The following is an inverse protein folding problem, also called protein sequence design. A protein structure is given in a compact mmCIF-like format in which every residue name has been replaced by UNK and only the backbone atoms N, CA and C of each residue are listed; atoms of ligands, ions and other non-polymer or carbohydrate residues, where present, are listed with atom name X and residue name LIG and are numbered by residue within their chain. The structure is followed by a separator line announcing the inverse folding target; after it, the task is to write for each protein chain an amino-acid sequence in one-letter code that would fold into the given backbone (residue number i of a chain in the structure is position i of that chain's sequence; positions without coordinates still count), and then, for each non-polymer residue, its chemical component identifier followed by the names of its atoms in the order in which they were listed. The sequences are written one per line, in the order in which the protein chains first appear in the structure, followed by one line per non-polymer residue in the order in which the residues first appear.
data_IF_360451760318
#
_entry.id   IF_360451760318
#
_cell.length_a   1.000
_cell.length_b   1.000
_cell.length_c   1.000
_cell.angle_alpha   90.00
_cell.angle_beta   90.00
_cell.angle_gamma   90.00
#
_symmetry.space_group_name_H-M   'P 1'
#
loop_
_entity.id
_entity.type
_entity.pdbx_description
1 polymer ?
#
# COMPACT_ATOMS: atom_id res chain seq x y z
N UNK A 1 -3.31 -8.51 -4.57
CA UNK A 1 -3.50 -7.24 -4.22
C UNK A 1 -1.44 -7.28 -4.53
N UNK A 2 -0.81 -7.89 -4.08
CA UNK A 2 0.52 -7.98 -4.34
C UNK A 2 1.26 -7.94 -5.73
N UNK A 3 0.69 -8.43 -6.51
CA UNK A 3 0.90 -8.56 -8.14
C UNK A 3 0.77 -6.96 -8.36
N UNK A 4 -0.59 -6.46 -8.48
CA UNK A 4 -0.95 -5.64 -8.85
C UNK A 4 -0.30 -4.24 -8.25
N UNK A 5 -0.17 -4.22 -7.40
CA UNK A 5 0.76 -2.79 -6.33
C UNK A 5 1.89 -2.58 -7.18
N UNK A 6 2.49 -1.36 -6.79
CA UNK A 6 4.08 -0.96 -7.06
C UNK A 6 4.43 -1.53 -6.27
N UNK A 7 4.46 -1.95 -5.26
CA UNK A 7 5.63 -3.12 -4.70
C UNK A 7 6.69 -2.52 -4.04
N UNK A 8 6.65 -1.67 -3.92
CA UNK A 8 7.59 -0.78 -2.84
C UNK A 8 8.64 -1.41 -1.51
N UNK A 9 9.54 -1.39 -0.40
CA UNK A 9 9.87 -1.46 0.60
C UNK A 9 10.81 -1.14 1.31
N UNK A 10 10.11 -0.45 2.22
CA UNK A 10 10.75 0.57 3.05
C UNK A 10 11.78 -0.45 4.11
N UNK A 11 13.55 0.33 3.98
CA UNK A 11 14.13 -0.34 4.27
C UNK A 11 15.25 0.53 4.90
N UNK A 12 15.73 0.96 6.00
CA UNK A 12 16.31 2.32 6.53
C UNK A 12 17.74 1.66 6.54
N UNK A 13 18.90 2.12 5.91
CA UNK A 13 20.50 1.91 5.96
C UNK A 13 20.45 0.96 4.77
N UNK A 14 19.62 0.89 3.61
CA UNK A 14 20.20 -0.01 2.43
C UNK A 14 21.04 0.90 1.82
N UNK A 15 21.07 -0.07 0.28
CA UNK A 15 22.16 0.29 -0.85
C UNK A 15 22.27 0.94 -1.60
N UNK A 16 20.91 1.44 -1.59
CA UNK A 16 20.37 2.83 -2.72
C UNK A 16 21.00 3.91 -2.00
N UNK A 17 20.18 3.62 -0.56
CA UNK A 17 20.55 5.69 0.32
C UNK A 17 22.21 5.36 0.22
N UNK A 18 22.90 4.76 0.30
CA UNK A 18 24.44 4.54 0.32
C UNK A 18 24.88 5.13 -0.70
N UNK A 19 24.60 4.79 -1.98
CA UNK A 19 24.89 4.98 -3.25
C UNK A 19 24.21 6.41 -3.70
N UNK A 20 23.50 7.05 -3.17
CA UNK A 20 22.96 8.36 -3.38
C UNK A 20 23.24 9.64 -2.53
N UNK A 21 23.89 8.90 -1.61
CA UNK A 21 24.54 9.58 -0.22
C UNK A 21 23.31 10.14 0.28
N UNK A 22 22.35 9.42 1.04
CA UNK A 22 21.16 9.64 1.64
C UNK A 22 21.78 9.30 3.13
N UNK A 23 21.48 10.34 3.98
CA UNK A 23 22.38 10.24 5.31
C UNK A 23 21.34 10.22 6.78
N UNK A 24 21.38 9.72 7.51
CA UNK A 24 21.39 9.77 8.89
C UNK A 24 19.64 9.20 8.73
N UNK A 25 19.69 8.13 8.31
CA UNK A 25 18.16 7.08 8.54
C UNK A 25 18.65 5.86 9.15
N UNK A 26 18.01 5.54 9.82
CA UNK A 26 17.89 4.23 10.66
C UNK A 26 17.27 3.56 11.48
N UNK A 27 17.16 2.33 11.94
CA UNK A 27 15.96 1.24 12.04
C UNK A 27 15.26 2.24 13.34
N UNK A 28 15.96 3.18 14.24
CA UNK A 28 15.25 3.29 15.19
C UNK A 28 14.33 4.81 14.28
N UNK A 29 14.66 5.54 13.45
CA UNK A 29 14.27 6.74 12.83
C UNK A 29 12.71 6.15 12.24
N UNK A 30 13.04 4.89 11.42
CA UNK A 30 11.70 3.66 10.70
C UNK A 30 10.92 3.62 11.85
N UNK A 31 11.38 3.06 13.05
CA UNK A 31 10.37 3.19 14.00
C UNK A 31 9.69 3.79 14.50
N UNK A 32 10.09 4.63 14.42
CA UNK A 32 9.49 5.92 15.28
C UNK A 32 8.55 6.85 14.11
N UNK A 33 9.08 6.54 13.06
CA UNK A 33 8.18 7.42 11.41
C UNK A 33 6.90 6.08 11.49
N UNK A 34 6.84 4.64 11.32
CA UNK A 34 6.23 3.75 11.68
C UNK A 34 5.18 3.85 12.35
N UNK A 35 5.29 3.92 13.87
CA UNK A 35 4.12 4.44 15.16
C UNK A 35 3.55 5.52 15.12
N UNK A 36 4.44 6.81 14.73
CA UNK A 36 3.95 8.07 14.75
C UNK A 36 3.02 8.02 13.29
N UNK A 37 3.61 7.32 12.25
CA UNK A 37 2.52 7.24 11.28
C UNK A 37 1.44 6.63 11.10
N UNK A 38 1.47 5.66 12.29
CA UNK A 38 0.18 4.57 12.57
C UNK A 38 -0.51 5.83 13.88
N UNK A 39 -0.58 6.77 14.50
CA UNK A 39 -0.44 6.95 15.70
C UNK A 39 -0.53 6.40 17.02
N UNK A 40 0.75 5.59 17.36
CA UNK A 40 1.19 5.24 17.79
C UNK A 40 0.05 3.55 18.72
N UNK A 41 -0.50 3.20 17.77
CA UNK A 41 -1.41 1.73 17.43
C UNK A 41 -0.88 0.96 17.46
N UNK A 42 0.00 0.68 16.79
CA UNK A 42 1.37 -0.34 16.17
C UNK A 42 1.58 -1.28 17.52
N UNK A 43 1.66 -2.30 17.83
CA UNK A 43 2.38 -2.86 18.83
C UNK A 43 3.63 -2.58 18.79
N UNK A 44 4.53 -2.53 19.74
CA UNK A 44 5.75 -1.57 19.78
C UNK A 44 6.67 -2.93 19.39
N UNK A 45 6.49 -3.82 19.80
CA UNK A 45 7.42 -5.68 19.92
C UNK A 45 7.03 -5.56 18.19
N UNK A 46 5.93 -5.61 17.89
CA UNK A 46 5.49 -6.78 16.47
C UNK A 46 6.31 -5.28 15.61
N UNK A 47 6.71 -3.70 15.81
CA UNK A 47 6.38 -2.49 14.51
C UNK A 47 8.56 -2.74 15.06
N UNK A 48 8.67 -3.13 16.12
CA UNK A 48 10.09 -3.12 16.12
C UNK A 48 11.10 -4.31 15.47
N UNK A 49 10.28 -5.42 15.69
CA UNK A 49 10.68 -6.67 14.86
C UNK A 49 10.51 -6.08 13.16
N UNK A 50 9.40 -5.67 12.91
CA UNK A 50 9.69 -5.12 11.37
C UNK A 50 11.02 -4.60 11.09
N UNK A 51 10.95 -3.45 11.58
CA UNK A 51 12.23 -2.45 11.10
C UNK A 51 13.18 -2.93 11.42
N UNK A 52 13.96 -3.88 12.11
CA UNK A 52 14.84 -4.13 12.33
C UNK A 52 15.31 -5.23 11.35
N UNK A 53 14.39 -6.40 10.91
CA UNK A 53 14.18 -7.18 10.00
C UNK A 53 14.17 -6.95 8.33
N UNK A 54 13.80 -5.70 8.39
CA UNK A 54 13.63 -4.77 7.12
C UNK A 54 14.65 -4.82 5.93
N UNK A 55 16.01 -4.60 6.39
CA UNK A 55 17.05 -4.22 5.91
C UNK A 55 17.52 -6.00 5.22
N UNK A 56 17.57 -6.89 6.02
CA UNK A 56 17.98 -8.19 5.68
C UNK A 56 16.98 -9.36 4.95
N UNK A 57 15.37 -8.48 5.47
CA UNK A 57 14.43 -9.10 4.12
C UNK A 57 15.00 -8.00 2.82
N UNK A 58 15.05 -8.00 2.70
CA UNK A 58 15.17 -6.28 0.97
C UNK A 58 16.38 -7.08 0.49
N UNK A 59 17.49 -7.17 1.66
CA UNK A 59 18.54 -8.11 1.23
C UNK A 59 18.47 -9.75 0.28
N UNK A 60 17.83 -10.26 1.35
CA UNK A 60 17.04 -11.64 0.89
C UNK A 60 16.28 -11.69 -0.09
N UNK A 61 15.74 -10.88 -0.31
CA UNK A 61 14.94 -10.46 -1.75
C UNK A 61 15.73 -10.57 -2.91
N UNK A 62 16.97 -9.66 -2.87
CA UNK A 62 17.94 -9.25 -3.55
C UNK A 62 18.44 -10.51 -3.80
N UNK A 63 19.22 -10.92 -3.08
CA UNK A 63 20.43 -11.83 -2.90
C UNK A 63 20.06 -13.50 -3.20
N UNK A 64 18.58 -14.01 -2.82
CA UNK A 64 18.36 -15.02 -2.48
C UNK A 64 17.08 -15.34 -3.57
N UNK A 65 16.16 -14.91 -3.29
CA UNK A 65 15.01 -14.40 -4.43
C UNK A 65 15.09 -14.12 -6.30
N UNK A 66 16.14 -12.85 -6.29
CA UNK A 66 16.57 -12.17 -7.13
C UNK A 66 15.34 -11.41 -7.44
N UNK A 67 15.26 -10.37 -6.87
CA UNK A 67 14.17 -9.78 -7.08
C UNK A 67 15.15 -8.35 -7.55
N UNK A 68 15.16 -7.64 -8.71
CA UNK A 68 16.22 -6.82 -9.12
C UNK A 68 15.08 -5.65 -8.70
N UNK A 69 15.84 -4.12 -8.30
CA UNK A 69 15.57 -3.14 -7.90
C UNK A 69 16.17 -1.70 -8.62
N UNK A 70 15.48 -0.81 -8.28
CA UNK A 70 16.28 0.50 -9.30
C UNK A 70 17.29 0.54 -8.14
N UNK A 71 18.51 1.40 -8.89
CA UNK A 71 19.69 1.47 -8.16
C UNK A 71 19.75 3.29 -7.68
N UNK A 72 18.79 3.87 -8.67
CA UNK A 72 19.24 5.38 -9.27
C UNK A 72 17.75 6.14 -8.12
N UNK A 73 17.02 5.69 -8.16
CA UNK A 73 15.80 6.54 -7.19
C UNK A 73 15.35 5.50 -5.79
N UNK A 74 14.63 6.06 -5.03
CA UNK A 74 13.62 6.03 -4.04
C UNK A 74 12.75 6.27 -3.77
N UNK A 75 11.66 6.25 -3.40
CA UNK A 75 10.16 6.84 -3.19
C UNK A 75 10.29 7.53 -2.11
N UNK A 76 9.73 8.36 -1.71
CA UNK A 76 9.66 9.32 -0.43
C UNK A 76 8.25 9.25 -0.11
N UNK A 77 7.37 7.86 0.68
CA UNK A 77 6.20 8.40 0.78
C UNK A 77 5.92 9.25 2.25
N UNK A 78 4.54 9.85 2.38
CA UNK A 78 4.34 10.38 3.77
C UNK A 78 4.06 9.64 4.93
N UNK A 79 4.50 10.34 5.94
CA UNK A 79 5.03 9.81 7.34
C UNK A 79 6.31 9.32 7.57
N UNK A 80 6.97 9.06 5.86
CA UNK A 80 8.44 8.33 6.71
C UNK A 80 9.21 10.12 6.58
N UNK A 81 10.49 9.94 7.39
CA UNK A 81 11.39 11.23 7.62
C UNK A 81 12.49 11.37 6.43
N UNK A 82 12.76 9.89 5.86
CA UNK A 82 14.22 9.56 4.97
C UNK A 82 13.22 8.98 3.82
N UNK A 83 14.09 9.18 2.49
CA UNK A 83 13.72 8.46 1.06
C UNK A 83 14.06 7.05 1.87
N UNK A 84 13.47 5.77 2.06
CA UNK A 84 14.19 4.80 2.20
C UNK A 84 13.26 3.95 1.38
N UNK A 85 12.41 3.33 0.19
CA UNK A 85 11.75 2.72 -0.29
C UNK A 85 12.01 2.44 -1.32
N UNK A 86 12.84 1.36 -1.48
CA UNK A 86 13.15 0.67 -2.37
C UNK A 86 12.52 0.09 -3.23
N UNK A 87 12.45 0.52 -4.95
CA UNK A 87 11.46 0.27 -6.12
C UNK A 87 12.09 -0.81 -6.34
N UNK A 88 11.59 -2.27 -6.92
CA UNK A 88 11.50 -3.22 -7.43
C UNK A 88 11.32 -2.11 -8.79
N UNK A 89 12.37 -3.14 -9.87
CA UNK A 89 12.74 -2.59 -11.53
C UNK A 89 12.11 -2.04 -12.61
N UNK A 90 10.77 -3.04 -12.75
CA UNK A 90 9.76 -2.49 -13.02
C UNK A 90 8.62 -1.34 -12.66
N UNK A 91 9.04 -1.42 -11.53
CA UNK A 91 7.61 -0.72 -10.54
C UNK A 91 6.27 -1.37 -10.23
N UNK A 92 6.35 -2.60 -9.99
CA UNK A 92 5.67 -3.29 -9.86
C UNK A 92 5.68 -4.92 -8.82
N UNK A 93 4.80 -5.54 -8.79
CA UNK A 93 4.26 -6.39 -7.62
C UNK A 93 4.98 -7.85 -8.66
N UNK A 94 4.45 -7.76 -10.13
CA UNK A 94 5.06 -9.00 -10.46
C UNK A 94 6.52 -9.06 -10.47
N UNK A 95 7.03 -8.46 -10.48
CA UNK A 95 8.61 -8.50 -10.65
C UNK A 95 8.82 -9.41 -9.01
N UNK A 96 7.99 -9.24 -8.04
CA UNK A 96 8.33 -9.73 -6.59
C UNK A 96 7.28 -11.68 -6.86
N UNK A 97 6.33 -11.49 -7.39
CA UNK A 97 5.71 -12.69 -7.30
C UNK A 97 6.25 -13.45 -8.59
N UNK A 98 6.92 -13.07 -9.74
CA UNK A 98 7.50 -13.78 -11.18
C UNK A 98 8.70 -14.47 -10.32
N UNK A 99 9.72 -14.04 -9.43
CA UNK A 99 10.70 -14.25 -8.98
C UNK A 99 10.51 -15.11 -7.67
N UNK A 100 9.68 -15.62 -6.76
CA UNK A 100 8.90 -15.65 -5.49
C UNK A 100 8.43 -17.33 -6.45
N UNK A 101 7.28 -17.24 -7.35
CA UNK A 101 6.57 -18.34 -8.22
C UNK A 101 7.80 -19.15 -8.91
N UNK A 102 8.84 -18.62 -9.61
CA UNK A 102 9.62 -19.45 -9.91
C UNK A 102 10.88 -19.80 -8.97
N UNK A 103 11.10 -19.42 -8.04
CA UNK A 103 11.74 -19.69 -6.43
C UNK A 103 11.46 -21.13 -6.19
N UNK A 104 9.95 -20.93 -5.73
CA UNK A 104 8.92 -22.19 -5.36
C UNK A 104 9.07 -23.09 -6.47
N UNK A 105 8.83 -23.40 -7.55
CA UNK A 105 8.70 -24.14 -8.57
C UNK A 105 10.82 -24.64 -8.31
N UNK A 106 11.60 -24.10 -8.42
CA UNK A 106 13.01 -24.49 -8.27
C UNK A 106 13.32 -25.35 -7.09
N UNK A 107 12.26 -25.08 -5.91
CA UNK A 107 13.04 -25.82 -4.54
C UNK A 107 11.73 -26.88 -4.93
N UNK A 108 10.50 -27.08 -5.84
CA UNK A 108 9.42 -28.05 -5.42
C UNK A 108 8.28 -28.02 -4.26
N UNK A 109 8.10 -26.75 -4.20
CA UNK A 109 7.15 -26.21 -3.53
C UNK A 109 5.97 -25.63 -4.68
N UNK A 110 5.07 -26.91 -3.86
CA UNK A 110 3.52 -27.13 -4.50
C UNK A 110 2.65 -25.29 -4.37
N UNK A 111 2.26 -25.13 -5.63
CA UNK A 111 1.64 -23.92 -5.05
C UNK A 111 -0.05 -24.46 -6.12
N UNK A 112 -0.71 -24.37 -5.11
CA UNK A 112 -2.36 -24.85 -5.63
C UNK A 112 -3.11 -23.98 -5.61
N UNK A 113 -3.85 -23.47 -7.11
CA UNK A 113 -4.52 -22.37 -7.14
C UNK A 113 -6.22 -23.05 -7.54
N UNK A 114 -6.78 -22.18 -7.29
CA UNK A 114 -8.18 -22.84 -7.34
C UNK A 114 -8.87 -23.28 -6.53
N UNK A 115 -8.14 -23.52 -5.11
CA UNK A 115 -8.35 -24.29 -4.00
C UNK A 115 -8.62 -23.18 -2.64
N UNK A 116 -9.91 -23.49 -2.35
CA UNK A 116 -10.41 -22.44 -1.28
C UNK A 116 -10.31 -22.97 0.11
N UNK A 117 -9.32 -22.38 1.17
CA UNK A 117 -9.31 -23.00 2.38
C UNK A 117 -10.68 -22.56 3.31
N UNK A 118 -11.25 -23.26 3.76
CA UNK A 118 -12.60 -23.14 4.51
C UNK A 118 -12.41 -23.38 6.55
N UNK A 119 -11.30 -24.09 6.59
CA UNK A 119 -11.39 -24.59 8.23
C UNK A 119 -10.18 -25.26 8.42
N UNK A 120 -9.69 -24.56 9.74
CA UNK A 120 -8.59 -24.93 10.29
C UNK A 120 -8.54 -26.28 10.92
N UNK A 121 -8.03 -27.28 10.33
CA UNK A 121 -7.64 -28.46 11.53
C UNK A 121 -7.17 -28.98 12.97
N UNK A 122 -7.95 -28.89 13.90
CA UNK A 122 -6.84 -29.47 15.26
C UNK A 122 -7.18 -30.28 15.82
N UNK A 123 -6.21 -30.86 16.45
CA UNK A 123 -6.44 -32.22 17.75
C UNK A 123 -6.79 -31.86 18.57
N UNK A 124 -6.96 -33.14 19.46
CA UNK A 124 -7.44 -32.82 20.72
C UNK A 124 -6.87 -32.31 22.30
N UNK A 125 -5.35 -31.62 21.41
CA UNK A 125 -5.01 -30.95 22.25
C UNK A 125 -5.03 -29.16 22.53
N UNK A 126 -5.57 -29.13 21.09
CA UNK A 126 -6.08 -27.74 20.36
C UNK A 126 -4.70 -26.70 19.30
N UNK A 127 -3.72 -27.89 19.15
CA UNK A 127 -3.04 -27.83 18.19
C UNK A 127 -3.33 -27.48 16.73
N UNK A 128 -3.38 -27.05 15.90
CA UNK A 128 -3.35 -26.69 14.52
C UNK A 128 -2.65 -27.82 13.97
N UNK A 129 -3.49 -28.68 13.24
CA UNK A 129 -2.66 -29.34 12.23
C UNK A 129 -3.42 -29.71 11.06
N UNK A 130 -3.84 -29.35 10.33
CA UNK A 130 -4.24 -28.85 9.16
C UNK A 130 -5.27 -28.05 8.15
N UNK A 131 -5.57 -27.87 7.36
CA UNK A 131 -6.93 -27.40 6.92
C UNK A 131 -7.27 -28.29 6.03
N UNK A 132 -8.93 -27.74 6.03
CA UNK A 132 -9.98 -28.45 5.18
C UNK A 132 -10.20 -27.11 3.80
N UNK A 133 -10.15 -27.76 2.72
CA UNK A 133 -10.34 -26.68 1.81
C UNK A 133 -11.06 -27.52 0.43
N UNK A 134 -11.56 -26.53 -0.40
CA UNK A 134 -12.74 -26.87 -1.70
C UNK A 134 -11.82 -26.59 -2.77
N UNK A 135 -12.20 -27.65 -4.25
CA UNK A 135 -11.70 -27.25 -5.40
C UNK A 135 -13.03 -27.67 -6.18
N UNK A 136 -13.56 -27.17 -6.95
CA UNK A 136 -14.60 -27.59 -8.24
C UNK A 136 -15.74 -28.85 -7.21
N UNK A 137 -15.61 -28.42 -6.11
CA UNK A 137 -17.33 -28.42 -5.61
C UNK A 137 -16.52 -30.48 -4.76
N UNK A 138 -15.05 -30.34 -4.71
CA UNK A 138 -14.53 -31.68 -3.65
C UNK A 138 -13.99 -30.80 -2.70
N UNK A 139 -14.46 -31.76 -1.64
CA UNK A 139 -13.69 -31.37 -0.77
C UNK A 139 -12.41 -32.15 0.15
N UNK A 140 -10.99 -31.17 0.40
CA UNK A 140 -9.77 -31.28 0.75
C UNK A 140 -9.26 -31.48 2.17
N UNK A 141 -8.26 -32.41 2.55
CA UNK A 141 -8.02 -32.18 3.96
C UNK A 141 -6.80 -32.17 3.82
N UNK A 142 -5.46 -31.19 4.24
CA UNK A 142 -4.54 -31.03 4.01
C UNK A 142 -3.97 -31.12 5.56
N UNK A 143 -3.02 -32.24 5.80
CA UNK A 143 -2.55 -32.44 7.08
C UNK A 143 -0.99 -31.71 7.35
N UNK A 144 -0.56 -30.87 8.22
CA UNK A 144 0.15 -30.53 8.29
C UNK A 144 1.38 -30.87 9.84
N UNK A 145 2.44 -31.54 8.91
CA UNK A 145 3.27 -31.63 10.55
C UNK A 145 3.42 -31.36 11.32
N UNK A 146 3.90 -29.69 11.03
CA UNK A 146 4.47 -28.64 12.18
C UNK A 146 3.14 -27.69 12.38
N UNK A 147 2.77 -27.36 11.21
CA UNK A 147 1.84 -26.34 11.71
C UNK A 147 1.30 -25.93 10.20
N UNK A 148 0.31 -24.46 10.41
CA UNK A 148 -0.34 -23.75 9.55
C UNK A 148 0.46 -22.26 9.13
N UNK A 149 0.57 -21.53 8.16
CA UNK A 149 0.48 -20.25 8.47
C UNK A 149 -0.16 -19.26 7.57
N UNK A 150 -1.06 -18.58 8.15
CA UNK A 150 -2.01 -17.82 7.57
C UNK A 150 -1.82 -16.14 6.66
N UNK A 151 -1.79 -16.11 5.49
CA UNK A 151 -1.42 -15.32 4.70
C UNK A 151 -2.08 -15.07 3.37
N UNK A 152 -3.90 -14.90 3.95
CA UNK A 152 -4.42 -15.00 2.93
C UNK A 152 -4.85 -13.29 2.81
N UNK A 153 -4.68 -12.22 3.48
CA UNK A 153 -3.86 -10.65 3.14
C UNK A 153 -5.52 -10.04 4.13
N UNK A 154 -6.10 -9.12 3.94
CA UNK A 154 -7.22 -8.56 4.55
C UNK A 154 -8.33 -8.54 4.21
N UNK A 155 -9.42 -7.90 4.42
CA UNK A 155 -10.77 -7.64 4.08
C UNK A 155 -11.36 -6.85 3.44
N UNK A 156 -10.02 -6.27 2.65
CA UNK A 156 -11.08 -4.86 2.44
C UNK A 156 -11.87 -4.91 0.75
N UNK A 157 -12.04 -5.77 -0.17
CA UNK A 157 -12.66 -6.21 -0.51
C UNK A 157 -14.84 -6.89 -0.31
N UNK A 158 -14.63 -6.85 1.42
CA UNK A 158 -15.77 -7.59 1.96
C UNK A 158 -16.28 -6.30 2.50
N UNK A 159 -17.10 -5.84 1.59
CA UNK A 159 -18.08 -4.61 2.19
C UNK A 159 -18.84 -5.01 3.36
N UNK A 160 -19.57 -5.99 4.14
CA UNK A 160 -20.28 -6.55 5.08
C UNK A 160 -18.97 -6.30 6.74
N UNK A 161 -18.27 -7.01 6.27
CA UNK A 161 -17.00 -6.72 7.22
C UNK A 161 -16.14 -5.80 7.44
N UNK A 162 -16.14 -4.83 6.18
CA UNK A 162 -15.83 -3.58 6.50
C UNK A 162 -16.90 -2.78 7.01
N UNK A 163 -18.16 -2.81 7.20
CA UNK A 163 -19.67 -2.06 7.36
C UNK A 163 -19.55 -2.44 8.98
N UNK A 164 -19.51 -3.87 9.28
CA UNK A 164 -19.46 -4.14 10.35
C UNK A 164 -17.77 -3.77 11.74
N UNK A 165 -17.31 -4.02 10.50
CA UNK A 165 -15.70 -3.12 11.37
C UNK A 165 -15.72 -1.31 11.86
N UNK A 166 -16.58 -0.85 10.62
CA UNK A 166 -16.72 0.16 10.85
C UNK A 166 -17.22 1.16 9.21
N UNK A 167 -18.56 1.33 9.67
CA UNK A 167 -19.53 1.60 9.04
C UNK A 167 -19.10 3.05 8.61
N UNK A 168 -18.31 3.78 8.40
CA UNK A 168 -18.31 5.03 7.74
C UNK A 168 -17.30 3.98 6.52
N UNK A 169 -16.49 2.86 6.49
CA UNK A 169 -15.84 2.57 4.95
C UNK A 169 -16.86 1.11 4.43
N UNK A 170 -18.28 1.35 4.95
CA UNK A 170 -18.84 0.68 4.20
C UNK A 170 -19.08 0.44 2.67
N UNK A 171 -20.29 0.73 2.13
CA UNK A 171 -20.90 0.69 0.97
C UNK A 171 -20.63 1.75 0.17
N UNK A 172 -20.42 3.03 0.33
CA UNK A 172 -20.30 4.21 0.00
C UNK A 172 -18.58 3.97 -0.72
N UNK A 173 -17.56 3.05 -0.18
CA UNK A 173 -16.38 3.09 -0.88
C UNK A 173 -15.71 1.85 -1.61
N UNK A 174 -15.76 2.28 -3.15
CA UNK A 174 -14.67 1.09 -3.69
C UNK A 174 -13.53 0.75 -2.98
N UNK A 175 -12.73 0.09 -3.35
CA UNK A 175 -11.58 -0.42 -3.23
C UNK A 175 -10.42 -0.84 -4.11
N UNK A 176 -9.60 -0.71 -3.90
CA UNK A 176 -8.12 -0.84 -4.64
C UNK A 176 -7.89 -2.37 -4.44
N UNK A 177 -8.57 -3.36 -3.94
CA UNK A 177 -8.34 -4.67 -3.54
C UNK A 177 -8.71 -5.32 -4.31
N UNK A 178 -8.10 -7.00 -4.73
CA UNK A 178 -8.65 -7.59 -6.00
C UNK A 178 -9.79 -8.35 -5.28
N UNK A 179 -10.56 -8.99 -5.74
CA UNK A 179 -12.41 -9.57 -5.39
C UNK A 179 -11.76 -10.66 -4.06
N UNK A 180 -10.33 -11.14 -4.09
CA UNK A 180 -10.13 -12.45 -3.06
C UNK A 180 -9.83 -11.73 -1.27
N UNK A 181 -9.62 -9.92 -1.23
CA UNK A 181 -9.72 -10.14 -0.13
C UNK A 181 -10.94 -9.68 0.40
N UNK A 182 -11.23 -11.19 1.26
CA UNK A 182 -12.46 -11.34 1.88
C UNK A 182 -12.38 -11.77 3.29
N UNK A 183 -11.03 -11.49 3.62
CA UNK A 183 -11.13 -11.74 5.27
C UNK A 183 -11.31 -13.38 5.60
N UNK A 184 -11.63 -14.52 5.21
CA UNK A 184 -11.47 -15.82 5.54
C UNK A 184 -10.71 -16.23 6.18
N UNK A 185 -9.70 -15.85 5.68
CA UNK A 185 -8.30 -16.16 7.21
C UNK A 185 -8.36 -15.97 8.49
N UNK A 186 -9.21 -14.53 8.46
CA UNK A 186 -9.27 -14.07 9.85
C UNK A 186 -10.45 -14.72 10.08
N UNK A 187 -11.17 -14.96 9.95
CA UNK A 187 -12.71 -15.90 10.10
C UNK A 187 -12.76 -16.91 10.54
N UNK A 188 -11.39 -17.86 9.80
CA UNK A 188 -10.84 -19.31 10.27
C UNK A 188 -10.18 -19.47 11.53
N UNK A 189 -9.48 -18.18 11.58
CA UNK A 189 -8.68 -18.20 13.24
C UNK A 189 -9.44 -17.69 14.15
N UNK A 190 -10.70 -16.65 14.04
CA UNK A 190 -11.34 -16.38 14.66
C UNK A 190 -12.39 -17.53 15.49
N UNK A 191 -12.67 -18.36 14.43
CA UNK A 191 -13.44 -19.52 14.71
C UNK A 191 -13.04 -20.58 15.84
N UNK A 192 -11.60 -20.65 16.07
CA UNK A 192 -10.85 -21.79 16.49
C UNK A 192 -10.33 -20.82 17.90
N UNK A 193 -10.15 -19.76 18.03
CA UNK A 193 -10.48 -18.71 19.57
C UNK A 193 -9.05 -17.53 18.92
N UNK A 194 -8.92 -17.49 17.63
CA UNK A 194 -7.88 -16.60 17.97
C UNK A 194 -7.94 -14.71 17.90
N UNK A 195 -7.44 -14.44 18.50
CA UNK A 195 -7.81 -12.79 19.19
C UNK A 195 -7.59 -11.97 17.79
N UNK A 196 -9.07 -11.39 17.16
CA UNK A 196 -8.92 -10.18 16.37
C UNK A 196 -8.46 -8.92 16.87
N UNK A 197 -7.81 -7.87 16.41
CA UNK A 197 -6.91 -6.53 17.14
C UNK A 197 -7.60 -5.65 16.02
N UNK A 198 -8.00 -4.33 16.10
CA UNK A 198 -7.41 -3.16 15.17
C UNK A 198 -8.82 -3.16 14.15
N UNK A 199 -9.85 -4.17 13.94
CA UNK A 199 -10.42 -4.47 12.54
C UNK A 199 -11.33 -2.94 12.32
N UNK A 200 -11.29 -1.85 13.07
CA UNK A 200 -11.90 -0.84 12.69
C UNK A 200 -10.91 0.39 11.97
N UNK A 201 -10.21 -0.23 12.01
CA UNK A 201 -8.41 0.61 11.56
C UNK A 201 -8.49 0.38 10.24
N UNK A 202 -9.02 0.81 9.10
CA UNK A 202 -9.15 0.94 7.53
C UNK A 202 -8.47 2.25 7.08
N UNK A 203 -7.24 2.12 5.75
CA UNK A 203 -6.71 3.20 5.10
C UNK A 203 -7.77 3.20 4.05
N UNK A 204 -7.63 4.68 3.30
CA UNK A 204 -7.88 4.55 1.65
C UNK A 204 -7.00 5.38 1.00
N UNK A 205 -6.69 5.28 0.10
CA UNK A 205 -5.84 5.52 -0.98
C UNK A 205 -6.11 6.87 -1.49
N UNK A 206 -5.61 7.81 -1.97
CA UNK A 206 -6.24 9.46 -1.91
C UNK A 206 -6.62 9.24 -3.74
N UNK A 207 -5.78 8.38 -4.50
CA UNK A 207 -5.92 9.03 -5.70
C UNK A 207 -6.24 7.52 -6.45
N UNK A 208 -7.36 6.94 -6.84
CA UNK A 208 -7.96 6.05 -7.08
C UNK A 208 -8.87 6.24 -8.84
N UNK A 209 -9.16 5.22 -9.54
CA UNK A 209 -9.99 5.49 -10.86
C UNK A 209 -11.13 5.31 -9.96
N UNK A 210 -12.36 6.68 -10.50
CA UNK A 210 -13.52 6.62 -9.35
C UNK A 210 -14.76 5.41 -10.45
N UNK A 211 -14.53 4.76 -11.35
CA UNK A 211 -15.12 3.70 -11.96
C UNK A 211 -14.82 2.54 -11.16
N UNK A 212 -14.14 2.25 -10.91
CA UNK A 212 -13.15 0.79 -10.61
C UNK A 212 -12.67 0.93 -8.71
N UNK A 213 -12.35 1.97 -9.04
CA UNK A 213 -11.63 1.85 -6.86
C UNK A 213 -10.24 1.02 -7.11
N UNK A 214 -9.93 0.98 -8.34
CA UNK A 214 -8.48 0.51 -8.44
C UNK A 214 -7.57 2.08 -8.28
N UNK A 215 -6.17 1.51 -7.76
CA UNK A 215 -5.26 2.75 -7.87
C UNK A 215 -4.91 3.43 -9.22
N UNK A 216 -4.68 4.50 -9.20
CA UNK A 216 -4.24 5.28 -10.62
C UNK A 216 -2.59 5.19 -10.27
N UNK A 217 -2.13 4.28 -11.27
CA UNK A 217 -0.63 4.13 -11.39
C UNK A 217 0.31 5.63 -11.88
N UNK A 218 -0.74 6.13 -12.83
CA UNK A 218 -0.26 8.16 -13.26
C UNK A 218 -0.22 8.73 -12.20
N UNK A 219 -0.73 8.18 -11.32
CA UNK A 219 -0.49 9.33 -9.75
C UNK A 219 1.24 8.98 -8.88
N UNK A 220 2.30 8.50 -9.73
CA UNK A 220 3.91 8.74 -9.60
C UNK A 220 3.90 9.87 -9.85
N UNK A 221 3.49 10.52 -10.91
CA UNK A 221 3.26 12.23 -11.26
C UNK A 221 3.38 12.97 -9.67
N UNK A 222 2.73 13.03 -8.80
CA UNK A 222 2.35 13.14 -7.35
C UNK A 222 3.87 13.16 -6.93
N UNK A 223 4.39 12.12 -6.52
CA UNK A 223 5.55 12.08 -6.02
C UNK A 223 6.55 12.87 -6.74
N UNK A 224 6.81 13.62 -7.72
CA UNK A 224 7.62 14.58 -9.01
C UNK A 224 7.14 15.44 -9.14
N UNK A 225 6.25 16.03 -8.05
CA UNK A 225 5.57 17.40 -8.01
C UNK A 225 4.00 17.94 -8.98
N UNK A 226 3.49 16.83 -9.18
CA UNK A 226 2.31 17.20 -9.84
C UNK A 226 1.39 17.99 -8.61
N UNK A 227 0.43 18.54 -9.11
CA UNK A 227 -0.08 19.18 -7.21
C UNK A 227 -1.31 18.96 -7.80
N UNK A 228 -2.55 19.00 -6.74
CA UNK A 228 -3.73 18.73 -6.34
C UNK A 228 -4.97 20.10 -6.46
N UNK A 229 -5.65 19.93 -7.05
CA UNK A 229 -6.92 20.49 -7.09
C UNK A 229 -8.08 20.45 -7.09
N UNK A 230 -9.12 21.02 -6.01
CA UNK A 230 -10.62 21.01 -6.35
C UNK A 230 -11.08 21.39 -7.40
N UNK A 231 -11.97 21.25 -7.20
CA UNK A 231 -13.55 21.78 -8.40
C UNK A 231 -13.38 23.54 -8.46
N UNK A 232 -12.96 24.04 -7.80
CA UNK A 232 -13.08 25.50 -7.84
C UNK A 232 -11.23 26.12 -8.36
N UNK A 233 -10.43 25.07 -8.79
CA UNK A 233 -8.96 24.92 -9.65
C UNK A 233 -8.41 25.51 -8.50
N UNK A 234 -8.27 25.51 -6.96
CA UNK A 234 -7.43 25.54 -5.57
C UNK A 234 -6.89 24.09 -4.95
N UNK A 235 -5.59 24.59 -4.82
CA UNK A 235 -5.30 23.45 -3.90
C UNK A 235 -5.66 23.21 -2.17
N UNK A 236 -5.73 22.48 -1.80
CA UNK A 236 -6.31 22.08 -0.73
C UNK A 236 -5.87 21.49 0.51
N UNK A 237 -4.43 20.77 0.45
CA UNK A 237 -3.78 20.33 0.98
C UNK A 237 -2.31 19.84 0.12
N UNK A 238 -1.36 19.55 1.55
CA UNK A 238 -0.41 19.07 0.99
C UNK A 238 -0.17 17.49 0.08
N UNK A 239 0.52 17.89 -1.07
CA UNK A 239 0.53 16.57 -2.13
C UNK A 239 1.25 15.62 -1.60
N UNK A 240 2.18 15.25 -0.83
CA UNK A 240 2.64 14.59 -0.08
C UNK A 240 2.39 13.73 1.32
N UNK A 241 1.58 14.54 1.55
CA UNK A 241 0.87 13.98 2.95
C UNK A 241 0.85 12.42 3.23
N UNK A 242 0.41 12.31 4.64
CA UNK A 242 -0.68 10.89 4.54
C UNK A 242 -1.57 10.89 4.06
N UNK A 243 -1.64 9.17 3.56
CA UNK A 243 -2.81 8.64 3.20
C UNK A 243 -4.26 9.20 3.47
N UNK A 244 -4.42 8.99 4.73
CA UNK A 244 -5.73 9.30 5.37
C UNK A 244 -5.81 10.67 5.85
N UNK A 245 -4.74 11.57 5.92
CA UNK A 245 -4.99 13.38 5.73
C UNK A 245 -5.47 13.77 4.31
N UNK A 246 -4.79 13.00 3.44
CA UNK A 246 -5.35 13.32 1.72
C UNK A 246 -6.53 12.86 1.84
N UNK A 247 -6.93 11.89 2.08
CA UNK A 247 -8.22 11.09 1.66
C UNK A 247 -9.35 11.86 2.03
N UNK A 248 -9.38 12.12 3.46
CA UNK A 248 -9.93 12.97 4.70
C UNK A 248 -10.16 14.76 4.06
N UNK A 249 -9.16 15.16 3.16
CA UNK A 249 -9.16 16.60 2.58
C UNK A 249 -9.61 16.56 1.18
N UNK A 250 -9.75 15.17 0.21
CA UNK A 250 -10.54 15.42 -0.96
C UNK A 250 -12.23 14.87 -0.50
N UNK A 251 -12.53 13.97 0.19
CA UNK A 251 -13.62 13.88 0.78
C UNK A 251 -14.56 14.44 1.52
N UNK A 252 -13.86 16.12 1.83
CA UNK A 252 -14.25 16.96 2.18
C UNK A 252 -14.73 18.38 0.75
N UNK A 253 -14.24 18.08 0.00
CA UNK A 253 -14.38 18.74 -1.18
C UNK A 253 -15.42 18.41 -1.86
N UNK A 254 -16.00 19.47 -3.14
CA UNK A 254 -17.37 19.27 -3.60
C UNK A 254 -16.97 18.18 -4.58
N UNK A 255 -18.04 16.97 -4.58
CA UNK A 255 -18.02 16.03 -4.95
C UNK A 255 -17.09 14.90 -4.69
N UNK A 256 -16.72 14.94 -3.30
CA UNK A 256 -15.35 13.80 -2.38
C UNK A 256 -14.77 13.47 -3.78
N UNK A 257 -13.87 14.53 -4.54
CA UNK A 257 -13.05 14.22 -5.16
C UNK A 257 -12.48 15.25 -5.68
N UNK A 258 -11.38 14.96 -6.55
CA UNK A 258 -10.12 16.28 -7.22
C UNK A 258 -9.31 15.60 -8.23
N UNK A 259 -8.50 16.77 -8.67
CA UNK A 259 -7.63 16.34 -9.87
C UNK A 259 -6.59 16.36 -9.44
N UNK A 260 -5.28 15.98 -10.34
CA UNK A 260 -4.23 16.10 -10.03
C UNK A 260 -3.84 16.46 -11.57
N UNK A 261 -2.92 17.49 -11.41
CA UNK A 261 -2.23 18.18 -12.62
C UNK A 261 -0.50 18.10 -13.01
N UNK A 262 -0.19 18.00 -13.64
CA UNK A 262 1.39 17.91 -14.31
C UNK A 262 1.25 18.27 -15.64
N UNK A 263 2.82 18.62 -15.66
CA UNK A 263 3.21 19.17 -17.15
C UNK A 263 4.13 18.03 -17.30
N UNK A 264 5.17 18.21 -18.97
CA UNK A 264 6.10 17.76 -19.68
C UNK A 264 6.99 17.57 -18.94
N UNK A 265 7.34 18.58 -18.24
CA UNK A 265 8.97 18.20 -17.04
C UNK A 265 8.87 17.39 -16.04
N UNK A 266 7.51 16.89 -15.18
CA UNK A 266 6.94 15.75 -14.29
C UNK A 266 7.11 14.91 -14.99
N UNK A 267 6.62 14.51 -16.07
CA UNK A 267 6.24 13.69 -16.85
C UNK A 267 7.80 12.85 -17.45
N UNK A 268 8.95 13.83 -17.68
CA UNK A 268 10.36 13.61 -17.75
C UNK A 268 10.77 12.56 -16.20
N UNK A 269 10.26 13.31 -15.78
CA UNK A 269 11.02 12.61 -14.08
C UNK A 269 9.80 11.13 -13.71
N UNK A 270 8.87 11.67 -13.42
CA UNK A 270 7.77 10.29 -13.06
C UNK A 270 8.05 8.87 -14.05
N UNK A 271 7.78 9.64 -15.53
CA UNK A 271 7.32 8.53 -16.51
C UNK A 271 5.73 8.00 -15.96
N UNK A 272 5.24 8.29 -15.49
CA UNK A 272 3.70 8.43 -15.27
C UNK A 272 2.80 7.80 -16.33
N UNK A 273 2.96 8.61 -17.47
CA UNK A 273 2.51 8.15 -18.52
C UNK A 273 2.98 7.79 -19.56
N UNK A 274 4.66 7.47 -19.77
CA UNK A 274 4.75 6.89 -20.53
C UNK A 274 5.16 4.95 -20.07
N UNK A 275 5.04 4.97 -18.76
CA UNK A 275 5.02 3.59 -17.92
C UNK A 275 4.04 2.88 -17.95
N UNK A 276 2.67 3.54 -17.74
CA UNK A 276 1.38 2.93 -17.46
C UNK A 276 0.79 3.67 -18.81
N UNK A 277 1.10 3.66 -19.75
CA UNK A 277 0.51 3.58 -21.27
C UNK A 277 -0.97 2.96 -21.22
N UNK A 278 -1.28 1.71 -20.89
CA UNK A 278 -2.69 0.76 -21.02
C UNK A 278 -3.88 1.74 -19.90
N UNK A 279 -3.05 2.26 -19.13
CA UNK A 279 -4.08 3.15 -17.65
C UNK A 279 -4.37 4.21 -18.59
N UNK A 280 -3.82 4.84 -19.04
CA UNK A 280 -3.40 5.91 -20.25
C UNK A 280 -4.36 6.36 -21.16
N UNK A 281 -4.53 4.89 -21.63
CA UNK A 281 -5.72 5.16 -22.98
C UNK A 281 -6.82 4.39 -22.45
N UNK A 282 -7.46 3.52 -20.96
CA UNK A 282 -8.53 3.36 -20.49
C UNK A 282 -9.07 4.88 -19.90
N UNK A 283 -7.82 5.74 -19.87
CA UNK A 283 -8.41 6.83 -18.66
C UNK A 283 -8.81 7.86 -19.63
N UNK A 284 -8.20 8.02 -20.21
CA UNK A 284 -8.34 8.81 -22.22
C UNK A 284 -9.79 8.54 -22.63
N UNK A 285 -9.70 6.92 -22.90
CA UNK A 285 -11.25 6.87 -23.14
C UNK A 285 -12.43 6.97 -22.27
N UNK A 286 -12.10 7.11 -21.09
CA UNK A 286 -13.50 7.18 -20.14
C UNK A 286 -13.32 8.65 -19.83
N UNK A 287 -12.87 9.60 -19.74
CA UNK A 287 -12.71 11.31 -19.61
C UNK A 287 -12.03 11.10 -18.67
N UNK A 288 -11.52 10.60 -17.15
CA UNK A 288 -10.96 10.49 -16.48
C UNK A 288 -9.69 11.62 -16.51
N UNK A 289 -8.44 11.13 -17.52
CA UNK A 289 -7.38 11.65 -17.89
C UNK A 289 -7.71 12.51 -19.43
N UNK A 290 -7.29 13.46 -19.48
CA UNK A 290 -7.21 14.64 -20.18
C UNK A 290 -5.89 15.23 -20.70
N UNK A 291 -5.35 15.46 -21.42
CA UNK A 291 -4.25 15.98 -21.86
C UNK A 291 -4.69 17.29 -22.83
N UNK A 292 -3.51 18.57 -22.67
CA UNK A 292 -3.85 19.59 -23.64
C UNK A 292 -2.54 20.17 -23.40
N UNK A 293 -2.61 21.15 -24.17
CA UNK A 293 -1.15 21.89 -24.10
C UNK A 293 -0.90 23.29 -23.78
N UNK A 294 -2.51 24.13 -22.96
CA UNK A 294 -2.87 24.92 -22.17
C UNK A 294 -3.65 24.55 -20.77
N UNK A 295 -3.28 25.85 -20.03
CA UNK A 295 -4.22 25.83 -18.70
C UNK A 295 -5.70 25.77 -19.06
N UNK A 296 -5.61 26.69 -20.36
CA UNK A 296 -7.37 26.44 -20.70
C UNK A 296 -8.00 25.21 -20.77
N UNK A 297 -7.09 24.57 -21.68
CA UNK A 297 -7.59 23.17 -22.17
C UNK A 297 -7.93 22.38 -21.39
N UNK A 298 -7.40 22.46 -20.10
CA UNK A 298 -6.98 21.75 -19.03
C UNK A 298 -7.94 21.78 -17.72
N UNK A 299 -8.72 23.08 -17.94
CA UNK A 299 -9.74 23.91 -17.39
C UNK A 299 -11.33 23.40 -17.55
N UNK A 300 -11.56 23.78 -19.31
CA UNK A 300 -12.63 23.68 -20.13
C UNK A 300 -12.68 22.12 -20.26
N UNK A 301 -12.20 21.13 -20.23
CA UNK A 301 -12.25 19.47 -19.89
C UNK A 301 -13.44 19.20 -18.88
N UNK A 302 -12.83 19.80 -17.60
CA UNK A 302 -13.50 19.32 -16.42
C UNK A 302 -14.28 20.68 -15.81
N UNK A 303 -14.23 21.66 -16.66
CA UNK A 303 -15.12 22.65 -16.23
C UNK A 303 -15.05 23.38 -15.02
N UNK A 304 -13.68 23.46 -14.82
CA UNK A 304 -12.96 24.24 -13.71
C UNK A 304 -12.44 25.78 -14.03
N UNK A 305 -12.94 26.68 -12.99
CA UNK A 305 -13.02 28.22 -13.10
C UNK A 305 -11.00 28.77 -13.61
N UNK A 306 -11.35 28.62 -15.07
CA UNK A 306 -9.54 28.85 -15.66
C UNK A 306 -8.59 29.93 -14.66
N UNK A 307 -9.71 31.10 -14.51
CA UNK A 307 -9.14 32.20 -13.86
C UNK A 307 -8.44 31.68 -12.26
N UNK A 308 -9.13 30.56 -11.72
CA UNK A 308 -8.40 30.33 -10.75
C UNK A 308 -7.46 29.79 -10.36
N UNK A 309 -8.18 28.48 -11.54
CA UNK A 309 -6.69 27.44 -11.78
C UNK A 309 -5.20 28.13 -12.39
N UNK A 310 -5.57 28.89 -13.29
CA UNK A 310 -3.84 30.07 -13.13
C UNK A 310 -3.64 30.77 -12.19
N UNK A 311 -4.16 31.03 -11.94
CA UNK A 311 -3.97 32.00 -10.23
C UNK A 311 -3.06 30.56 -9.22
N UNK A 312 -3.70 29.69 -9.00
CA UNK A 312 -2.81 28.51 -8.13
C UNK A 312 -1.60 27.94 -8.98
N UNK A 313 -1.49 27.71 -10.51
CA UNK A 313 -0.17 27.67 -11.53
C UNK A 313 0.81 28.71 -10.77
N UNK A 314 0.30 29.82 -11.03
CA UNK A 314 1.13 30.80 -10.82
C UNK A 314 1.70 30.81 -9.29
N UNK A 315 1.32 30.60 -8.54
CA UNK A 315 1.42 30.91 -7.34
C UNK A 315 2.26 29.32 -7.01
N UNK A 316 2.05 28.04 -7.88
CA UNK A 316 2.79 27.09 -7.44
C UNK A 316 4.44 27.32 -8.19
N UNK A 317 4.34 28.17 -9.03
CA UNK A 317 5.64 28.63 -9.88
C UNK A 317 6.02 29.55 -8.96
N UNK A 318 5.92 30.26 -8.24
CA UNK A 318 6.37 31.32 -7.32
C UNK A 318 7.23 30.46 -6.16
N UNK A 319 6.51 29.40 -5.89
CA UNK A 319 7.02 28.33 -4.82
C UNK A 319 7.76 27.46 -4.80
N UNK A 320 8.07 26.81 -7.08
CA UNK A 320 9.21 26.24 -7.58
C UNK A 320 10.20 27.11 -7.57
N UNK A 321 10.39 28.14 -7.84
CA UNK A 321 11.18 29.49 -7.67
C UNK A 321 11.97 29.66 -6.73
N UNK A 322 11.37 29.99 -5.22
CA UNK A 322 11.57 30.78 -3.86
C UNK A 322 11.96 29.20 -3.26
N UNK A 323 11.82 28.20 -3.58
CA UNK A 323 12.00 26.47 -2.71
C UNK A 323 11.06 26.66 -1.81
N UNK A 324 9.84 27.39 -1.40
CA UNK A 324 9.16 27.35 -0.22
C UNK A 324 7.90 27.37 -0.51
N UNK A 325 6.94 26.71 -0.21
CA UNK A 325 5.49 26.52 0.17
C UNK A 325 4.98 27.13 1.21
N UNK A 326 4.22 27.85 0.84
CA UNK A 326 4.06 28.91 1.67
C UNK A 326 2.14 28.73 2.15
N UNK A 327 1.49 27.49 1.75
CA UNK A 327 0.58 27.09 1.66
C UNK A 327 0.32 26.52 2.81
N UNK A 328 0.76 25.50 2.28
CA UNK A 328 0.86 24.00 2.70
C UNK A 328 2.01 23.49 3.06
N UNK A 329 3.51 24.06 3.01
CA UNK A 329 4.42 23.59 3.64
C UNK A 329 5.05 22.11 3.03
N UNK A 330 4.41 21.99 1.58
CA UNK A 330 4.96 21.11 0.70
C UNK A 330 6.71 20.58 0.83
N UNK A 331 6.57 19.14 1.83
CA UNK A 331 8.10 18.63 1.54
C UNK A 331 8.78 18.34 0.85
N UNK A 332 8.97 18.51 -0.18
CA UNK A 332 9.28 18.27 -1.77
C UNK A 332 9.85 19.58 -2.19
N UNK A 333 9.78 20.04 -3.62
CA UNK A 333 9.99 20.89 -4.29
C UNK A 333 9.15 20.62 -5.78
N UNK A 334 8.53 21.57 -5.42
CA UNK A 334 7.83 22.47 -6.77
C UNK A 334 8.63 22.28 -8.21
N UNK A 335 7.72 21.53 -9.22
CA UNK A 335 8.59 21.67 -10.87
C UNK A 335 7.77 23.33 -11.35
N UNK A 336 8.31 23.69 -12.07
CA UNK A 336 7.81 25.28 -12.75
C UNK A 336 6.76 24.80 -13.80
N UNK A 337 5.25 25.03 -13.40
CA UNK A 337 4.44 24.11 -14.46
C UNK A 337 4.01 25.89 -15.10
N UNK A 338 4.64 26.71 -15.93
CA UNK A 338 4.58 27.76 -16.97
C UNK A 338 4.23 27.03 -18.25
N UNK A 339 4.94 25.69 -18.31
CA UNK A 339 4.84 25.26 -19.76
C UNK A 339 4.40 24.05 -19.94
N UNK A 340 2.95 24.07 -20.94
CA UNK A 340 2.81 22.75 -21.28
C UNK A 340 3.56 21.72 -22.03
N UNK A 341 3.26 20.60 -22.52
CA UNK A 341 1.81 20.48 -22.42
C UNK A 341 1.57 19.24 -21.00
N UNK A 342 0.56 19.46 -20.69
CA UNK A 342 -0.41 19.17 -19.26
C UNK A 342 -1.43 18.10 -20.01
N UNK A 343 -1.17 17.61 -18.22
CA UNK A 343 -2.37 16.52 -18.16
C UNK A 343 -3.13 16.60 -16.87
N UNK A 344 -3.94 16.78 -16.70
CA UNK A 344 -5.17 16.41 -15.53
C UNK A 344 -5.71 15.32 -15.70
N UNK A 345 -5.72 14.46 -14.48
CA UNK A 345 -6.89 13.11 -14.21
C UNK A 345 -7.34 13.48 -13.11
N UNK A 346 -8.73 12.95 -12.83
CA UNK A 346 -9.72 12.73 -11.60
C UNK A 346 -9.46 11.53 -10.80
N UNK A 347 -9.60 12.08 -9.69
CA UNK A 347 -8.85 10.56 -8.84
C UNK A 347 -10.05 10.73 -7.36
N UNK A 348 -10.88 9.61 -6.62
CA UNK A 348 -11.21 9.50 -5.38
C UNK A 348 -10.77 8.54 -4.56
N UNK A 349 -10.46 8.84 -3.10
CA UNK A 349 -10.47 7.76 -2.25
C UNK A 349 -11.15 6.65 -2.07
N UNK A 350 -10.29 5.40 -2.45
CA UNK A 350 -11.08 4.44 -1.65
C UNK A 350 -9.88 3.25 -1.14
N UNK A 351 -10.56 2.12 -0.44
CA UNK A 351 -10.42 1.07 0.45
C UNK A 351 -9.23 0.67 -0.21
N UNK A 352 -8.22 1.33 0.75
CA UNK A 352 -7.07 -0.06 0.36
C UNK A 352 -5.86 -0.74 1.09
N UNK A 353 -6.34 -0.37 2.30
CA UNK A 353 -5.79 -1.36 3.48
C UNK A 353 -6.76 -1.33 4.61
N UNK A 354 -6.14 -3.06 5.27
CA UNK A 354 -6.93 -2.95 6.02
C UNK A 354 -5.85 -3.15 7.55
N UNK A 355 -6.10 -2.16 8.28
CA UNK A 355 -5.03 -2.58 9.33
C UNK A 355 -5.27 -3.23 10.84
N UNK A 356 -6.35 -4.10 10.94
CA UNK A 356 -6.47 -4.64 11.70
C UNK A 356 -7.09 -6.19 11.31
N UNK A 357 -6.77 -6.97 12.05
CA UNK A 357 -6.75 -8.68 11.60
C UNK A 357 -6.49 -9.55 13.35
N UNK A 358 -5.75 -10.48 12.67
CA UNK A 358 -5.38 -11.18 14.07
C UNK A 358 -3.99 -10.89 14.42
N UNK A 359 -4.69 -11.22 15.62
CA UNK A 359 -3.34 -10.68 16.71
C UNK A 359 -1.71 -11.81 17.09
N UNK A 360 -0.98 -11.08 16.38
CA UNK A 360 0.46 -12.09 16.73
C UNK A 360 1.64 -11.43 17.66
N UNK A 361 2.39 -12.11 17.73
CA UNK A 361 3.48 -11.77 18.43
C UNK A 361 4.88 -11.37 17.98
N UNK A 362 5.73 -11.33 17.86
CA UNK A 362 7.51 -11.13 17.11
C UNK A 362 7.66 -12.31 16.71
N UNK A 363 7.55 -13.21 16.97
CA UNK A 363 7.24 -14.59 16.00
C UNK A 363 6.78 -14.97 15.05
N UNK A 364 5.12 -14.43 14.76
CA UNK A 364 4.88 -14.64 13.96
C UNK A 364 3.68 -15.14 14.14
N UNK A 365 3.40 -16.15 15.56
CA UNK A 365 2.77 -16.73 16.36
C UNK A 365 1.22 -15.95 16.09
N UNK A 366 0.00 -16.98 16.10
CA UNK A 366 -0.96 -16.10 16.56
C UNK A 366 -1.57 -16.30 17.95
N UNK A 367 -2.31 -15.19 18.48
CA UNK A 367 -2.20 -15.18 19.92
C UNK A 367 -4.00 -15.25 19.80
N UNK A 368 -4.29 -15.91 21.17
CA UNK A 368 -5.84 -16.36 21.28
C UNK A 368 -6.31 -15.13 22.46
N UNK A 369 -7.19 -15.12 22.89
CA UNK A 369 -8.33 -14.37 23.92
C UNK A 369 -7.04 -13.79 24.86
N UNK A 370 -6.29 -15.26 26.03
CA UNK A 370 -5.57 -14.27 26.72
C UNK A 370 -4.36 -14.41 26.34
N UNK A 371 -4.30 -13.79 25.18
CA UNK A 371 -2.13 -13.75 24.72
C UNK A 371 -1.43 -14.52 24.89
N UNK A 372 -1.97 -15.91 24.47
CA UNK A 372 -1.23 -17.67 24.32
C UNK A 372 -1.30 -17.27 22.91
N UNK A 373 -0.13 -18.45 22.47
CA UNK A 373 0.15 -18.26 21.11
C UNK A 373 -0.82 -19.54 20.89
N UNK A 374 -1.75 -19.90 19.96
CA UNK A 374 -2.46 -21.41 19.60
C UNK A 374 -1.01 -22.15 18.77
N UNK A 375 -0.91 -23.53 19.23
CA UNK A 375 -0.10 -24.21 18.40
C UNK A 375 -0.42 -24.70 17.08
N UNK A 376 1.02 -24.45 16.82
CA UNK A 376 0.89 -24.90 15.59
C UNK A 376 0.13 -24.04 14.24
N UNK A 377 -0.06 -22.66 14.35
CA UNK A 377 -0.37 -21.30 14.00
C UNK A 377 0.41 -20.36 13.90
N UNK A 378 0.55 -19.97 12.91
CA UNK A 378 1.16 -18.59 12.77
C UNK A 378 0.53 -17.65 11.48
N UNK A 379 0.86 -16.23 11.58
CA UNK A 379 0.45 -15.25 10.25
C UNK A 379 0.91 -14.18 10.07
N UNK A 380 1.19 -14.13 8.53
CA UNK A 380 2.17 -12.78 8.53
C UNK A 380 1.15 -11.97 7.10
N UNK A 381 1.40 -10.57 7.48
CA UNK A 381 0.83 -9.53 6.05
C UNK A 381 -0.29 -9.22 6.64
N UNK A 382 -0.83 -8.35 5.73
CA UNK A 382 -2.36 -7.49 5.71
C UNK A 382 -3.69 -8.55 6.75
N UNK A 383 -3.36 -9.87 6.86
CA UNK A 383 -4.19 -10.92 7.75
C UNK A 383 -4.05 -10.33 9.54
N UNK A 384 -2.69 -9.59 9.85
CA UNK A 384 -2.59 -9.57 11.13
C UNK A 384 -3.16 -7.91 11.34
N UNK A 385 -2.99 -7.45 13.06
CA UNK A 385 -3.31 -6.19 13.04
C UNK A 385 -2.47 -6.12 13.74
N UNK A 386 -1.68 -5.56 13.99
CA UNK A 386 -0.74 -5.47 15.65
C UNK A 386 0.12 -4.31 14.64
N UNK A 387 0.73 -4.39 13.17
CA UNK A 387 2.03 -3.68 13.23
C UNK A 387 1.23 -1.95 12.39
N UNK A 388 0.58 -1.71 11.68
CA UNK A 388 0.46 -0.33 11.30
C UNK A 388 -0.58 0.62 11.91
N UNK A 389 -1.03 0.20 13.08
CA UNK A 389 -1.79 1.30 13.82
C UNK A 389 -2.71 1.65 12.64
N UNK A 390 -3.34 3.59 12.93
CA UNK A 390 -4.14 4.16 12.30
C UNK A 390 -4.31 4.19 11.13
N UNK A 391 -3.24 3.94 10.66
CA UNK A 391 -2.69 4.58 8.78
C UNK A 391 -1.20 3.79 8.54
N UNK A 392 -1.12 2.96 7.59
CA UNK A 392 0.19 2.64 6.90
C UNK A 392 0.71 3.34 5.87
N UNK A 393 2.06 3.70 6.31
CA UNK A 393 2.59 4.54 5.68
C UNK A 393 3.29 3.25 4.29
N UNK A 394 3.24 4.25 3.19
CA UNK A 394 3.96 3.78 1.67
C UNK A 394 5.12 2.63 2.27
N UNK A 395 5.01 1.60 1.18
CA UNK A 395 6.09 0.59 1.28
C UNK A 395 6.27 -0.17 2.60
N UNK A 396 5.60 0.21 3.89
CA UNK A 396 5.45 -0.80 5.02
C UNK A 396 4.66 -1.95 4.51
N UNK A 397 3.96 -2.36 3.49
CA UNK A 397 3.23 -3.30 3.61
C UNK A 397 4.23 -4.52 3.19
N UNK A 398 5.10 -4.13 2.21
CA UNK A 398 5.63 -4.99 1.29
C UNK A 398 7.40 -5.45 2.59
N UNK A 399 7.74 -4.74 3.63
CA UNK A 399 8.56 -4.77 4.74
C UNK A 399 8.09 -5.79 5.68
N UNK A 400 6.31 -5.32 5.49
CA UNK A 400 5.53 -6.49 6.42
C UNK A 400 5.32 -7.64 6.42
N UNK A 401 4.82 -8.05 4.92
CA UNK A 401 4.96 -9.16 4.53
C UNK A 401 5.75 -10.32 4.42
N UNK A 402 6.91 -9.68 3.74
CA UNK A 402 8.47 -10.34 3.70
C UNK A 402 8.96 -10.60 4.92
N UNK A 403 8.91 -9.52 5.91
CA UNK A 403 9.22 -9.86 7.21
C UNK A 403 8.29 -10.98 7.85
N UNK A 404 7.40 -10.80 8.15
CA UNK A 404 6.75 -12.10 9.11
C UNK A 404 6.37 -13.34 7.98
N UNK A 405 6.71 -13.29 6.88
CA UNK A 405 6.28 -14.16 5.92
C UNK A 405 7.71 -15.17 6.08
N UNK A 406 8.50 -14.36 6.32
CA UNK A 406 10.09 -15.07 6.38
C UNK A 406 10.33 -15.89 7.75
N UNK A 407 9.36 -14.51 9.13
CA UNK A 407 9.65 -15.62 10.24
C UNK A 407 8.81 -16.47 10.66
N UNK A 408 7.17 -16.43 10.58
CA UNK A 408 6.63 -17.28 10.18
C UNK A 408 6.71 -18.42 9.80
N UNK A 409 7.59 -18.59 8.48
CA UNK A 409 8.34 -19.85 8.04
C UNK A 409 9.20 -20.47 8.62
N UNK A 410 10.54 -19.65 8.97
CA UNK A 410 11.00 -20.20 10.08
C UNK A 410 10.63 -20.79 11.34
N UNK A 411 10.03 -19.96 11.85
CA UNK A 411 9.37 -20.59 13.07
C UNK A 411 8.25 -22.23 12.89
N UNK A 412 7.44 -21.93 11.82
CA UNK A 412 6.82 -22.61 11.79
C UNK A 412 7.56 -24.69 11.08
N UNK A 413 9.14 -24.12 10.52
CA UNK A 413 9.92 -24.97 10.58
C UNK A 413 10.97 -25.58 11.28
N UNK A 414 10.87 -24.99 12.59
CA UNK A 414 11.57 -25.69 13.88
C UNK A 414 10.34 -26.94 14.16
#
# INVERSE_FOLDING_TARGET
NSLVSGAEMAAAGNWVQKKLGIEGDSVELHYQDTMKGGDMKGDPAVVRTMVENALPAAEWCRDVIGVEFQEDNLFFFGGHSKKRSLIPKGATGLDFITKFSATAEKRGIPIITNMKAEELVRDASGRVTGVKATMDGKSYTFSARKGVVIATGGFAANVAMRTEANPFYGDGFKTTNMPGAMGEGITMAKNIGAQVVNMGLIQTYPMCDPNSGAIELIDDARFEGAILVNQEGKRFVEELQRRDVMSKAILEQTGKYCYAIFNGEIEKRSHAITHHQDEVEVFTKTGILHKADTIEGIADFFKIPVDNLKATIARVNEFARTGKDLDFNYRSRFVDLSTGPYWIYRGVPSVHHTMGGLKINPKAEVLDANDKPIPGLWAAGEVTGCTHGTNRLGSNAYTDIIVFGRIAGAEAAK
#
